data_IF_748761212613
#
_entry.id   IF_748761212613
#
_cell.length_a   1.000
_cell.length_b   1.000
_cell.length_c   1.000
_cell.angle_alpha   90.00
_cell.angle_beta   90.00
_cell.angle_gamma   90.00
#
_symmetry.space_group_name_H-M   'P 1'
#
loop_
_entity.id
_entity.type
_entity.pdbx_description
1 polymer ?
#
# COMPACT_ATOMS: atom_id res chain seq x y z
N UNK A 1 -9.83 47.32 -8.38
CA UNK A 1 -9.33 46.06 -7.98
C UNK A 1 -8.37 45.21 -9.20
N UNK A 2 -6.98 45.41 -8.32
CA UNK A 2 -5.51 44.62 -8.39
C UNK A 2 -5.77 43.21 -8.75
N UNK A 3 -6.07 42.51 -9.98
CA UNK A 3 -5.78 41.04 -10.42
C UNK A 3 -4.80 40.98 -10.60
N UNK A 4 -3.75 41.20 -8.78
CA UNK A 4 -2.69 40.26 -9.46
C UNK A 4 -2.80 38.86 -8.97
N UNK A 5 -2.16 38.08 -9.68
CA UNK A 5 -2.49 36.43 -9.48
C UNK A 5 -1.87 36.29 -7.93
N UNK A 6 -2.45 35.03 -6.96
CA UNK A 6 -2.11 35.23 -5.19
C UNK A 6 -0.57 35.21 -4.96
N UNK A 7 0.63 34.59 -6.25
CA UNK A 7 1.25 33.52 -5.60
C UNK A 7 2.38 33.64 -7.27
N UNK A 8 3.47 34.20 -6.96
CA UNK A 8 4.54 34.61 -8.29
C UNK A 8 5.98 33.88 -7.39
N UNK A 9 6.53 33.06 -8.05
CA UNK A 9 7.56 32.85 -7.31
C UNK A 9 8.46 33.74 -7.44
N UNK A 10 9.71 33.73 -6.75
CA UNK A 10 10.82 34.48 -7.15
C UNK A 10 11.51 34.12 -8.05
N UNK A 11 12.19 35.19 -9.07
CA UNK A 11 13.01 34.95 -10.30
C UNK A 11 14.19 34.03 -10.64
N UNK A 12 14.53 33.68 -8.97
CA UNK A 12 15.53 32.31 -9.21
C UNK A 12 15.11 31.22 -8.52
N UNK A 13 14.02 31.17 -8.08
CA UNK A 13 13.79 29.59 -7.74
C UNK A 13 13.21 28.75 -8.35
N UNK A 14 13.66 27.84 -8.80
CA UNK A 14 13.55 26.22 -9.84
C UNK A 14 12.18 25.91 -9.42
N UNK A 15 11.91 26.09 -7.95
CA UNK A 15 10.26 25.75 -7.30
C UNK A 15 9.11 25.39 -8.05
N UNK A 16 8.16 25.78 -9.09
CA UNK A 16 7.34 25.73 -9.64
C UNK A 16 7.58 24.54 -10.69
N UNK A 17 8.84 24.66 -11.43
CA UNK A 17 9.36 23.44 -12.22
C UNK A 17 10.27 22.32 -12.07
N UNK A 18 10.37 22.35 -10.77
CA UNK A 18 10.74 21.21 -10.10
C UNK A 18 9.41 20.71 -9.56
N UNK A 19 8.59 21.30 -9.06
CA UNK A 19 7.21 20.80 -8.51
C UNK A 19 6.20 20.10 -9.69
N UNK A 20 6.27 20.71 -10.60
CA UNK A 20 5.50 20.09 -11.85
C UNK A 20 6.66 18.87 -12.72
N UNK A 21 8.12 18.89 -12.38
CA UNK A 21 8.28 17.75 -12.36
C UNK A 21 8.04 16.76 -11.87
N UNK A 22 8.09 16.68 -10.39
CA UNK A 22 7.93 16.05 -9.37
C UNK A 22 6.35 15.23 -9.57
N UNK A 23 5.68 16.24 -9.94
CA UNK A 23 4.02 15.74 -10.00
C UNK A 23 3.88 14.81 -11.23
N UNK A 24 4.76 15.17 -12.13
CA UNK A 24 4.62 14.18 -13.78
C UNK A 24 5.34 13.06 -13.82
N UNK A 25 6.56 13.49 -12.65
CA UNK A 25 7.21 12.33 -12.63
C UNK A 25 6.61 11.07 -11.73
N UNK A 26 5.78 11.41 -10.56
CA UNK A 26 4.78 10.64 -9.96
C UNK A 26 3.99 10.10 -10.81
N UNK A 27 3.46 10.76 -11.41
CA UNK A 27 1.77 10.59 -12.59
C UNK A 27 2.43 9.82 -13.88
N UNK A 28 3.57 9.92 -14.40
CA UNK A 28 4.32 9.10 -15.51
C UNK A 28 4.88 7.44 -14.68
N UNK A 29 4.51 7.25 -13.51
CA UNK A 29 4.95 5.73 -12.82
C UNK A 29 3.73 4.97 -13.16
N UNK A 30 2.77 5.93 -12.01
CA UNK A 30 1.29 5.39 -12.07
C UNK A 30 0.96 5.46 -13.16
N UNK A 31 0.57 3.86 -14.05
CA UNK A 31 -0.59 3.95 -14.65
C UNK A 31 -1.66 3.49 -14.23
N UNK A 32 -1.91 2.69 -13.40
CA UNK A 32 -3.20 1.98 -13.06
C UNK A 32 -3.47 2.03 -11.42
N UNK A 33 -4.39 1.66 -10.50
CA UNK A 33 -4.97 1.03 -9.62
C UNK A 33 -6.06 0.09 -9.88
N UNK A 34 -5.81 -1.11 -8.69
CA UNK A 34 -6.59 -2.24 -8.70
C UNK A 34 -6.65 -2.72 -7.12
N UNK A 35 -8.18 -2.14 -7.08
CA UNK A 35 -8.78 -2.70 -5.68
C UNK A 35 -9.34 -4.13 -5.66
N UNK A 36 -9.06 -4.93 -4.44
CA UNK A 36 -9.62 -5.72 -3.88
C UNK A 36 -9.76 -5.94 -2.33
N UNK A 37 -11.56 -6.52 -1.93
CA UNK A 37 -11.03 -6.74 -0.46
C UNK A 37 -10.99 -8.34 -0.31
N UNK A 38 -10.56 -8.88 0.68
CA UNK A 38 -11.14 -10.24 0.76
C UNK A 38 -11.24 -10.29 2.48
N UNK A 39 -11.93 -11.33 3.21
CA UNK A 39 -12.17 -11.65 4.54
C UNK A 39 -11.01 -12.73 4.77
N UNK A 40 -10.51 -12.88 5.44
CA UNK A 40 -9.68 -13.58 6.24
C UNK A 40 -9.54 -13.61 7.93
N UNK A 41 -8.81 -15.20 8.36
CA UNK A 41 -8.61 -15.06 9.54
C UNK A 41 -6.90 -15.29 9.78
N UNK A 42 -5.82 -15.19 9.96
CA UNK A 42 -5.11 -15.73 10.28
C UNK A 42 -4.81 -17.02 11.23
N UNK A 43 -4.72 -17.82 11.61
CA UNK A 43 -4.66 -18.52 12.81
C UNK A 43 -3.58 -18.36 13.31
N UNK A 44 -3.27 -19.20 14.83
CA UNK A 44 -2.37 -18.83 15.76
C UNK A 44 -0.66 -18.56 14.58
N UNK A 45 0.18 -17.21 14.93
CA UNK A 45 0.98 -17.02 14.60
C UNK A 45 1.83 -16.75 15.63
N UNK A 46 3.03 -17.61 15.55
CA UNK A 46 4.06 -17.56 16.61
C UNK A 46 4.93 -16.63 16.97
N UNK A 47 5.32 -16.90 18.08
CA UNK A 47 6.56 -15.13 18.31
C UNK A 47 7.20 -15.29 17.36
N UNK A 48 7.85 -14.04 17.08
CA UNK A 48 8.96 -13.90 15.94
C UNK A 48 8.78 -14.43 14.44
N UNK A 49 7.22 -14.42 14.26
CA UNK A 49 6.96 -15.35 12.85
C UNK A 49 5.85 -14.93 12.30
N UNK A 50 5.62 -15.30 10.70
CA UNK A 50 4.82 -15.04 10.05
C UNK A 50 4.10 -16.07 9.41
N UNK A 51 3.24 -15.79 8.78
CA UNK A 51 2.33 -16.35 8.39
C UNK A 51 1.03 -15.79 7.52
N UNK A 52 1.15 -16.44 5.68
CA UNK A 52 0.75 -15.96 4.78
C UNK A 52 -0.86 -16.38 4.06
N UNK A 53 -1.30 -15.70 3.70
CA UNK A 53 -2.72 -16.23 2.57
C UNK A 53 -2.18 -15.55 0.93
N UNK A 54 -2.51 -15.80 0.21
CA UNK A 54 -2.60 -15.71 -1.58
C UNK A 54 -4.17 -15.39 -1.64
N UNK A 55 -4.19 -13.77 -2.33
CA UNK A 55 -5.17 -13.09 -2.63
C UNK A 55 -5.07 -12.92 -4.16
N UNK A 56 -6.33 -12.90 -5.34
CA UNK A 56 -6.65 -13.07 -6.32
C UNK A 56 -6.69 -11.74 -6.98
N UNK A 57 -5.94 -10.62 -7.55
CA UNK A 57 -6.06 -9.33 -7.73
C UNK A 57 -5.33 -9.40 -9.06
N UNK A 58 -6.71 -9.51 -9.97
CA UNK A 58 -6.76 -9.25 -11.49
C UNK A 58 -5.85 -8.30 -12.13
N UNK A 59 -5.10 -8.36 -12.93
CA UNK A 59 -3.90 -7.44 -13.57
C UNK A 59 -2.95 -6.97 -12.39
N UNK A 60 -2.70 -7.34 -11.61
CA UNK A 60 -1.29 -7.40 -10.49
C UNK A 60 -0.10 -8.08 -11.33
N UNK A 61 1.18 -7.07 -11.32
CA UNK A 61 2.12 -7.74 -11.89
C UNK A 61 3.62 -7.83 -11.02
N UNK A 62 4.34 -8.96 -10.61
CA UNK A 62 5.76 -8.67 -10.13
C UNK A 62 6.14 -7.49 -9.93
N UNK A 63 6.42 -6.68 -8.95
CA UNK A 63 7.03 -5.46 -9.00
C UNK A 63 6.10 -4.26 -8.77
N UNK A 64 4.43 -4.19 -8.89
CA UNK A 64 3.92 -3.77 -8.50
C UNK A 64 3.86 -3.29 -6.59
N UNK A 65 3.63 -2.26 -6.57
CA UNK A 65 3.57 -1.95 -5.30
C UNK A 65 2.30 -2.00 -4.78
N UNK A 66 1.86 -2.82 -3.73
CA UNK A 66 0.79 -2.87 -2.31
C UNK A 66 0.57 -2.60 -1.17
N UNK A 67 -0.24 -1.89 -1.34
CA UNK A 67 -0.60 -1.23 0.29
C UNK A 67 -2.35 -2.36 0.86
N UNK A 68 -1.94 -2.40 1.91
CA UNK A 68 -2.54 -3.44 2.69
C UNK A 68 -3.03 -2.67 3.84
N UNK A 69 -4.56 -2.54 4.38
CA UNK A 69 -5.02 -2.01 4.61
C UNK A 69 -6.48 -2.66 5.76
N UNK A 70 -6.02 -3.27 7.08
CA UNK A 70 -7.29 -3.86 7.82
C UNK A 70 -8.54 -3.50 7.99
N UNK A 71 -9.15 -3.52 8.18
CA UNK A 71 -10.71 -2.99 8.88
C UNK A 71 -10.31 -2.43 10.39
N UNK A 72 -9.58 -3.47 10.80
CA UNK A 72 -9.19 -3.46 12.57
C UNK A 72 -8.01 -4.03 12.71
N UNK A 73 -7.06 -3.07 13.19
CA UNK A 73 -5.42 -3.21 13.14
C UNK A 73 -5.74 -4.54 14.31
N UNK A 74 -4.59 -5.51 14.86
CA UNK A 74 -4.65 -6.03 15.54
C UNK A 74 -3.06 -5.65 16.57
N UNK A 75 -2.85 -5.39 17.66
CA UNK A 75 -1.68 -4.81 18.10
C UNK A 75 -0.78 -5.91 17.89
N UNK A 76 0.46 -5.67 17.98
CA UNK A 76 1.82 -6.19 17.71
C UNK A 76 1.67 -7.34 16.27
N UNK A 77 0.63 -7.06 15.30
CA UNK A 77 1.12 -7.74 14.33
C UNK A 77 0.97 -6.24 13.28
N UNK A 78 1.80 -6.75 12.35
CA UNK A 78 2.21 -5.57 10.99
C UNK A 78 1.62 -6.50 9.87
N UNK A 79 0.71 -6.05 8.78
CA UNK A 79 0.47 -6.49 7.41
C UNK A 79 0.97 -5.94 6.96
N UNK A 80 1.27 -6.63 5.45
CA UNK A 80 1.93 -6.08 4.08
C UNK A 80 1.36 -7.12 3.14
N UNK A 81 1.55 -6.91 1.82
CA UNK A 81 1.59 -7.58 0.40
C UNK A 81 2.11 -7.43 -0.40
N UNK A 82 2.97 -8.35 -1.04
CA UNK A 82 3.75 -8.75 -2.44
C UNK A 82 2.85 -9.09 -3.68
N UNK A 83 2.78 -8.66 -4.59
CA UNK A 83 2.56 -9.38 -5.76
C UNK A 83 3.83 -10.54 -5.99
N UNK A 84 3.49 -11.62 -5.90
CA UNK A 84 4.62 -12.61 -5.88
C UNK A 84 4.22 -13.68 -7.18
N UNK A 85 3.12 -13.33 -7.87
CA UNK A 85 3.21 -14.14 -9.26
C UNK A 85 1.81 -13.08 -10.08
N UNK A 86 2.09 -13.41 -11.53
CA UNK A 86 0.93 -12.55 -12.34
C UNK A 86 -0.53 -12.54 -11.22
N UNK A 87 -1.50 -11.87 -11.14
CA UNK A 87 -2.79 -11.80 -10.80
C UNK A 87 -2.57 -12.27 -9.41
N UNK A 88 -2.07 -12.53 -8.64
CA UNK A 88 -1.66 -12.53 -7.46
C UNK A 88 -1.14 -12.00 -6.15
N UNK A 89 -1.85 -11.66 -5.47
CA UNK A 89 -0.89 -11.05 -4.39
C UNK A 89 -1.19 -11.89 -3.09
N UNK A 90 0.27 -11.55 -2.46
CA UNK A 90 0.46 -12.38 -1.09
C UNK A 90 0.16 -11.67 0.17
N UNK A 91 -0.39 -11.84 0.80
CA UNK A 91 -0.52 -11.28 2.21
C UNK A 91 0.29 -11.81 3.50
N UNK A 92 1.05 -11.04 4.03
CA UNK A 92 1.39 -11.52 4.79
C UNK A 92 1.10 -10.62 6.79
N UNK A 93 0.79 -11.36 7.63
CA UNK A 93 0.59 -10.97 8.93
C UNK A 93 1.85 -11.30 9.67
N UNK A 94 2.90 -10.21 10.29
CA UNK A 94 3.77 -10.81 10.78
C UNK A 94 3.54 -10.16 12.10
N UNK A 95 4.14 -11.16 13.26
CA UNK A 95 4.47 -11.26 14.52
C UNK A 95 5.66 -10.45 15.34
N UNK A 96 5.83 -9.39 15.83
CA UNK A 96 7.15 -8.67 16.45
C UNK A 96 6.87 -9.07 17.47
N UNK A 97 5.93 -9.05 18.52
CA UNK A 97 6.19 -10.03 19.90
C UNK A 97 6.69 -10.84 20.49
N UNK A 98 6.75 -11.42 21.46
CA UNK A 98 7.36 -12.52 22.51
C UNK A 98 6.22 -13.66 22.54
N UNK A 99 4.87 -13.11 22.22
CA UNK A 99 3.73 -14.30 22.49
C UNK A 99 2.93 -14.44 21.14
N UNK A 100 2.80 -15.72 21.12
CA UNK A 100 1.96 -16.13 20.14
C UNK A 100 0.64 -15.58 19.92
N UNK A 101 0.19 -14.52 18.61
CA UNK A 101 -1.43 -13.58 18.41
C UNK A 101 -2.12 -14.43 17.53
N UNK A 102 -3.66 -14.91 18.06
CA UNK A 102 -4.53 -15.08 16.84
C UNK A 102 -5.01 -13.77 16.35
N UNK A 103 -5.03 -13.50 15.20
CA UNK A 103 -6.02 -12.26 14.90
C UNK A 103 -7.24 -12.77 14.77
N UNK A 104 -8.05 -11.74 15.08
CA UNK A 104 -9.75 -12.31 14.67
C UNK A 104 -9.71 -12.11 13.06
N UNK A 105 -10.80 -13.16 12.65
CA UNK A 105 -11.68 -12.23 11.36
C UNK A 105 -11.95 -11.28 10.82
N UNK A 106 -10.75 -10.61 9.59
CA UNK A 106 -11.27 -9.03 9.26
C UNK A 106 -11.15 -8.96 8.13
N UNK A 107 -11.70 -7.90 7.49
CA UNK A 107 -11.31 -7.37 6.24
C UNK A 107 -10.62 -6.66 5.86
N UNK A 108 -9.64 -7.46 4.73
CA UNK A 108 -8.34 -6.69 4.13
C UNK A 108 -8.70 -5.98 2.98
N UNK A 109 -8.19 -4.75 2.99
CA UNK A 109 -8.56 -4.27 1.77
C UNK A 109 -6.92 -3.62 1.29
N UNK A 110 -7.00 -4.34 -0.44
CA UNK A 110 -6.00 -4.07 -0.69
C UNK A 110 -6.06 -3.21 -2.00
N UNK A 111 -4.71 -2.62 -2.51
CA UNK A 111 -4.98 -1.49 -3.51
C UNK A 111 -3.12 -2.01 -3.95
N UNK A 112 -3.31 -2.74 -5.50
CA UNK A 112 -2.17 -2.67 -6.24
C UNK A 112 -2.16 -1.06 -7.17
N UNK A 113 -0.82 -0.67 -7.03
CA UNK A 113 -0.64 0.54 -7.85
C UNK A 113 0.93 -0.03 -8.92
N UNK A 114 0.44 0.21 -10.12
CA UNK A 114 1.14 -0.05 -11.17
C UNK A 114 1.36 1.05 -12.08
#
# INVERSE_FOLDING_TARGET
MNNRPPLTEDSGSPGWQNWFNQVFACLNGWRSSFRTSVIYAFGAIPAQSQASTTVAVNKARPGDSVLVTPAADTPGISYSGVVTANDTVTLYAKNFTAGAITPASTTFRIIVLQ
#
